data_IF_062013432142
#
_entry.id   IF_062013432142
#
_cell.length_a   1.000
_cell.length_b   1.000
_cell.length_c   1.000
_cell.angle_alpha   90.00
_cell.angle_beta   90.00
_cell.angle_gamma   90.00
#
_symmetry.space_group_name_H-M   'P 1'
#
loop_
_entity.id
_entity.type
_entity.pdbx_description
1 polymer ?
#
# COMPACT_ATOMS: atom_id res chain seq x y z
N UNK A 1 -3.80 16.95 23.67
CA UNK A 1 -2.98 18.25 24.32
C UNK A 1 -3.30 18.81 25.85
N UNK A 2 -4.61 19.32 25.57
CA UNK A 2 -5.01 20.32 26.61
C UNK A 2 -5.35 19.66 28.16
N UNK A 3 -5.92 18.61 27.93
CA UNK A 3 -5.94 17.46 29.08
C UNK A 3 -4.61 17.38 30.09
N UNK A 4 -3.92 16.48 28.88
CA UNK A 4 -2.87 16.35 29.27
C UNK A 4 -1.69 17.49 30.28
N UNK A 5 -1.67 18.31 29.20
CA UNK A 5 -1.06 19.44 29.77
C UNK A 5 -1.83 20.18 31.07
N UNK A 6 -2.85 19.83 31.66
CA UNK A 6 -3.71 20.21 32.52
C UNK A 6 -3.07 19.45 33.97
N UNK A 7 -2.98 18.11 33.51
CA UNK A 7 -2.77 17.19 34.17
C UNK A 7 -0.77 16.31 34.27
N UNK A 8 -0.21 17.37 33.86
CA UNK A 8 1.08 16.90 33.66
C UNK A 8 1.91 16.55 34.99
N UNK A 9 1.35 16.74 36.16
CA UNK A 9 1.90 16.82 37.70
C UNK A 9 1.51 15.04 37.53
N UNK A 10 0.47 14.29 37.03
CA UNK A 10 0.22 13.21 37.50
C UNK A 10 0.56 12.36 36.14
N UNK A 11 1.41 12.90 35.13
CA UNK A 11 1.75 12.05 34.10
C UNK A 11 2.86 11.40 34.97
N UNK A 12 3.10 10.09 34.55
CA UNK A 12 4.25 9.05 34.71
C UNK A 12 5.39 9.00 33.60
N UNK A 13 5.65 10.20 32.74
CA UNK A 13 6.45 9.81 31.79
C UNK A 13 6.34 11.25 30.82
N UNK A 14 7.09 11.04 29.35
CA UNK A 14 6.49 12.31 28.83
C UNK A 14 5.73 11.70 27.49
N UNK A 15 4.84 12.94 27.04
CA UNK A 15 3.97 12.62 26.07
C UNK A 15 4.26 13.51 24.44
N UNK A 16 4.33 13.09 23.73
CA UNK A 16 4.77 13.53 22.60
C UNK A 16 4.08 13.81 21.38
N UNK A 17 3.40 14.78 21.41
CA UNK A 17 2.25 15.03 20.18
C UNK A 17 2.97 15.02 18.75
N UNK A 18 2.46 14.54 18.06
CA UNK A 18 3.05 14.77 16.06
C UNK A 18 2.07 15.28 15.41
N UNK A 19 2.16 16.21 14.84
CA UNK A 19 1.69 16.42 13.61
C UNK A 19 1.94 16.74 12.40
N UNK A 20 1.36 15.69 11.70
CA UNK A 20 2.33 15.27 10.49
C UNK A 20 1.75 15.78 9.05
N UNK A 21 2.50 16.56 8.46
CA UNK A 21 1.92 17.10 6.85
C UNK A 21 1.79 15.95 5.82
N UNK A 22 0.48 15.88 5.05
CA UNK A 22 0.48 15.22 4.07
C UNK A 22 0.54 13.88 3.81
N UNK A 23 0.17 13.32 5.16
CA UNK A 23 -0.79 11.99 5.20
C UNK A 23 -1.43 11.17 4.42
N UNK A 24 -2.11 12.29 3.41
CA UNK A 24 -3.10 11.76 2.33
C UNK A 24 -1.49 11.56 0.94
N UNK A 25 -0.90 11.57 1.23
CA UNK A 25 0.22 12.18 -0.49
C UNK A 25 0.24 13.52 -0.10
N UNK A 26 1.75 13.83 -0.73
CA UNK A 26 2.42 15.26 -0.49
C UNK A 26 1.91 15.81 -2.04
N UNK A 27 1.91 16.79 -2.37
CA UNK A 27 2.51 17.57 -3.88
C UNK A 27 3.10 16.82 -4.86
N UNK A 28 2.88 16.56 -6.17
CA UNK A 28 3.91 16.13 -7.30
C UNK A 28 5.64 16.24 -6.60
N UNK A 29 6.19 15.95 -6.47
CA UNK A 29 7.96 16.10 -6.30
C UNK A 29 8.08 17.25 -5.10
N UNK A 30 7.63 17.14 -3.82
CA UNK A 30 7.25 17.37 -2.71
C UNK A 30 7.69 15.90 -1.72
N UNK A 31 8.36 16.25 -0.10
CA UNK A 31 8.36 15.16 0.34
C UNK A 31 7.05 15.64 1.62
N UNK A 32 6.83 14.75 2.42
CA UNK A 32 5.82 15.11 3.22
C UNK A 32 5.11 13.04 3.93
N UNK A 33 4.35 13.41 4.90
CA UNK A 33 4.05 11.79 5.76
C UNK A 33 5.12 11.65 6.70
N UNK A 34 4.95 10.69 7.45
CA UNK A 34 5.87 10.07 7.71
C UNK A 34 7.17 9.80 7.92
N UNK A 35 7.02 9.42 6.92
CA UNK A 35 8.46 8.95 5.80
C UNK A 35 9.79 10.51 5.76
N UNK A 36 8.92 11.38 5.90
CA UNK A 36 9.58 12.55 5.94
C UNK A 36 10.35 12.91 7.27
N UNK A 37 9.34 13.04 8.28
CA UNK A 37 9.72 13.29 9.88
C UNK A 37 10.35 12.41 10.29
N UNK A 38 10.49 10.98 9.71
CA UNK A 38 11.37 10.11 10.40
C UNK A 38 12.95 10.39 9.92
N UNK A 39 13.08 11.06 8.64
CA UNK A 39 14.22 10.72 7.64
C UNK A 39 14.42 12.30 8.67
N UNK A 40 13.35 13.57 9.05
CA UNK A 40 14.28 14.30 9.59
C UNK A 40 14.81 14.47 11.21
N UNK A 41 14.87 12.64 11.48
CA UNK A 41 15.39 12.28 12.84
C UNK A 41 14.17 12.77 14.02
N UNK A 42 12.85 12.38 14.07
CA UNK A 42 11.91 12.73 14.99
C UNK A 42 12.26 11.75 16.13
N UNK A 43 12.45 10.69 15.74
CA UNK A 43 12.82 9.42 16.84
C UNK A 43 14.05 9.82 16.95
N UNK A 44 15.26 9.75 16.75
CA UNK A 44 16.39 10.42 17.19
C UNK A 44 16.78 11.58 18.39
N UNK A 45 15.39 12.35 17.90
CA UNK A 45 15.45 13.21 18.96
C UNK A 45 14.93 13.71 20.26
N UNK A 46 13.96 12.26 20.63
CA UNK A 46 12.99 12.32 21.45
C UNK A 46 12.78 10.95 21.87
N UNK A 47 13.63 9.99 21.28
CA UNK A 47 13.36 8.35 21.66
C UNK A 47 12.40 7.77 22.12
N UNK A 48 10.71 8.12 21.41
CA UNK A 48 9.59 7.82 22.03
C UNK A 48 9.72 6.10 22.09
N UNK A 49 9.17 5.58 22.91
CA UNK A 49 9.13 3.54 23.35
C UNK A 49 7.84 3.35 22.68
N UNK A 50 6.65 3.68 22.66
CA UNK A 50 5.53 3.74 21.64
C UNK A 50 5.19 4.65 20.87
N UNK A 51 4.21 4.17 19.88
CA UNK A 51 3.52 5.09 19.02
C UNK A 51 2.09 5.10 19.01
N UNK A 52 0.73 5.60 18.93
CA UNK A 52 -0.54 5.60 18.97
C UNK A 52 -0.91 6.39 17.46
N UNK A 53 -1.99 5.97 16.82
CA UNK A 53 -2.46 6.84 15.57
C UNK A 53 -4.17 6.17 16.21
N UNK A 54 -4.95 7.50 15.78
CA UNK A 54 -6.23 7.11 15.95
C UNK A 54 -6.82 7.70 14.47
N UNK A 55 -7.80 6.40 13.77
CA UNK A 55 -8.26 7.12 12.57
C UNK A 55 -9.48 7.06 12.67
N UNK A 56 -10.45 8.26 11.99
CA UNK A 56 -11.94 7.64 12.22
C UNK A 56 -12.43 6.89 10.91
N UNK A 57 -13.49 5.90 11.35
CA UNK A 57 -13.74 5.74 9.87
C UNK A 57 -15.62 5.58 10.43
N UNK A 58 -16.42 4.90 9.35
CA UNK A 58 -17.65 4.44 9.19
C UNK A 58 -17.94 3.46 10.67
N UNK A 59 -17.31 3.70 11.40
CA UNK A 59 -18.41 2.67 12.60
C UNK A 59 -19.05 3.70 13.37
N UNK A 60 -20.15 2.93 14.10
CA UNK A 60 -20.80 4.07 15.20
C UNK A 60 -20.32 5.14 15.98
N UNK A 61 -20.41 6.18 16.57
CA UNK A 61 -20.17 6.84 17.47
C UNK A 61 -19.55 6.28 18.70
N UNK A 62 -18.68 6.05 19.61
CA UNK A 62 -18.17 5.96 20.92
C UNK A 62 -17.82 4.41 20.95
N UNK A 63 -17.77 3.69 19.18
CA UNK A 63 -16.38 2.20 19.57
C UNK A 63 -15.47 2.75 18.81
N UNK A 64 -14.64 1.97 19.56
CA UNK A 64 -13.26 1.84 19.49
C UNK A 64 -13.16 0.34 18.67
N UNK A 65 -11.69 0.16 18.25
CA UNK A 65 -11.96 -1.03 17.56
C UNK A 65 -10.52 -1.30 17.19
N UNK A 66 -9.52 -2.51 17.48
CA UNK A 66 -8.04 -2.98 16.82
C UNK A 66 -7.95 -3.99 16.31
N UNK A 67 -7.05 -4.02 15.50
CA UNK A 67 -6.67 -5.18 15.12
C UNK A 67 -5.19 -5.40 15.12
N UNK A 68 -4.67 -6.63 16.20
CA UNK A 68 -3.30 -7.39 16.52
C UNK A 68 -2.46 -7.46 14.91
N UNK A 69 -1.36 -7.09 15.18
CA UNK A 69 -0.86 -7.80 13.99
C UNK A 69 -0.80 -6.94 12.78
N UNK A 70 -0.74 -7.59 11.93
CA UNK A 70 -1.42 -6.95 10.24
C UNK A 70 -2.63 -6.41 10.09
N UNK A 71 -2.74 -4.91 10.31
CA UNK A 71 -3.82 -4.11 10.60
C UNK A 71 -3.88 -3.54 9.56
N UNK A 72 -3.42 -2.85 8.64
CA UNK A 72 -3.89 -1.93 7.42
C UNK A 72 -2.52 -2.60 6.00
N UNK A 73 -3.11 -3.25 4.81
CA UNK A 73 -2.00 -3.27 3.86
C UNK A 73 -1.05 -2.15 3.78
N UNK A 74 0.12 -3.08 2.98
CA UNK A 74 0.60 -2.60 2.54
C UNK A 74 0.18 -1.74 1.31
N UNK A 75 1.05 -0.38 0.38
CA UNK A 75 0.51 -0.30 -0.58
C UNK A 75 1.61 0.03 -1.76
N UNK A 76 1.75 -0.43 -2.97
CA UNK A 76 2.24 -0.14 -3.79
C UNK A 76 1.53 -0.10 -5.29
N UNK A 77 2.44 1.13 -5.75
CA UNK A 77 1.90 1.55 -7.23
C UNK A 77 2.69 0.63 -8.56
N UNK A 78 2.27 -0.13 -9.54
CA UNK A 78 3.21 -0.70 -10.41
C UNK A 78 2.96 0.01 -12.19
N UNK A 79 3.51 0.32 -12.89
CA UNK A 79 3.58 0.45 -14.02
C UNK A 79 4.13 -0.05 -15.39
N UNK A 80 3.74 -0.48 -16.06
CA UNK A 80 3.96 -1.46 -17.34
C UNK A 80 4.16 -0.70 -18.59
N UNK A 81 5.36 -0.56 -19.00
CA UNK A 81 5.50 0.14 -20.56
C UNK A 81 5.48 -1.32 -21.20
N UNK A 82 4.64 -0.84 -22.34
CA UNK A 82 4.80 -2.28 -23.73
C UNK A 82 5.58 -1.21 -24.60
N UNK A 83 6.28 -1.23 -25.64
CA UNK A 83 7.16 -1.10 -27.23
C UNK A 83 6.76 -2.02 -28.06
N UNK A 84 6.31 -1.75 -29.25
CA UNK A 84 5.87 -2.65 -29.82
C UNK A 84 6.58 -1.52 -31.25
N UNK A 85 5.64 -2.39 -32.49
CA UNK A 85 6.27 -1.56 -33.61
C UNK A 85 4.93 -1.38 -34.31
N UNK A 86 4.72 0.44 -34.47
CA UNK A 86 3.69 1.08 -35.11
C UNK A 86 3.42 0.50 -36.84
N UNK A 87 2.40 0.19 -36.90
CA UNK A 87 1.98 -0.04 -38.42
C UNK A 87 0.76 0.22 -38.67
N UNK A 88 0.09 0.23 -39.93
CA UNK A 88 -0.91 0.98 -40.74
C UNK A 88 -1.92 -0.75 -40.23
N UNK A 89 -3.42 -0.72 -39.26
CA UNK A 89 -4.49 -1.04 -38.87
C UNK A 89 -4.47 -2.11 -40.11
N UNK A 90 -4.67 -1.99 -41.83
CA UNK A 90 -4.72 -2.84 -42.37
C UNK A 90 -3.55 -4.12 -42.54
N UNK A 91 -2.66 -3.44 -42.55
CA UNK A 91 -1.48 -3.93 -42.66
C UNK A 91 -0.76 -4.87 -41.40
N UNK A 92 -1.05 -5.35 -40.18
CA UNK A 92 -0.60 -5.69 -38.82
C UNK A 92 0.94 -6.46 -39.26
N UNK A 93 1.22 -7.42 -39.75
CA UNK A 93 1.81 -8.24 -39.87
C UNK A 93 3.20 -7.36 -40.44
N UNK A 94 3.33 -6.18 -40.04
CA UNK A 94 4.42 -5.00 -40.53
C UNK A 94 4.67 -4.12 -39.67
N UNK A 95 4.02 -4.64 -38.08
CA UNK A 95 4.05 -4.17 -36.83
C UNK A 95 4.39 -4.70 -35.92
N UNK A 96 4.63 -4.58 -34.25
CA UNK A 96 4.52 -5.40 -33.64
C UNK A 96 3.23 -5.03 -32.61
N UNK A 97 2.47 -5.47 -32.37
CA UNK A 97 0.74 -4.61 -31.38
C UNK A 97 0.95 -4.47 -30.12
N UNK A 98 1.57 -3.66 -29.32
CA UNK A 98 1.53 -3.51 -28.14
C UNK A 98 -0.31 -3.72 -27.40
N UNK A 99 -1.03 -3.17 -28.12
CA UNK A 99 -2.49 -3.33 -27.42
C UNK A 99 -3.00 -5.06 -27.34
N UNK A 100 -2.37 -5.90 -28.05
CA UNK A 100 -2.61 -6.92 -27.90
C UNK A 100 -1.81 -7.89 -27.14
N UNK A 101 -0.48 -7.25 -26.58
CA UNK A 101 0.23 -7.60 -25.46
C UNK A 101 -0.35 -7.22 -24.40
N UNK A 102 -0.88 -5.96 -24.48
CA UNK A 102 -1.68 -5.00 -23.26
C UNK A 102 -2.78 -6.35 -22.83
N UNK A 103 -3.31 -6.68 -23.68
CA UNK A 103 -4.36 -7.38 -23.55
C UNK A 103 -4.15 -8.63 -22.76
N UNK A 104 -3.03 -9.68 -23.30
CA UNK A 104 -2.78 -10.99 -22.70
C UNK A 104 -1.84 -10.50 -21.37
N UNK A 105 -1.29 -9.42 -20.82
CA UNK A 105 -0.54 -8.99 -20.15
C UNK A 105 -2.10 -8.82 -18.90
N UNK A 106 -3.06 -8.22 -19.19
CA UNK A 106 -3.73 -8.17 -18.11
C UNK A 106 -4.73 -9.04 -17.78
N UNK A 107 -4.71 -10.98 -19.03
CA UNK A 107 -5.09 -11.44 -18.31
C UNK A 107 -4.06 -12.17 -16.71
N UNK A 108 -2.79 -12.23 -17.83
CA UNK A 108 -1.94 -13.10 -16.85
C UNK A 108 -1.75 -12.75 -15.44
N UNK A 109 -1.61 -11.57 -15.30
CA UNK A 109 -1.71 -10.41 -14.00
C UNK A 109 -2.78 -11.56 -13.12
N UNK A 110 -4.07 -10.84 -13.55
CA UNK A 110 -5.09 -11.49 -13.04
C UNK A 110 -5.21 -13.15 -12.43
N UNK A 111 -4.37 -14.11 -13.24
CA UNK A 111 -3.80 -15.36 -12.94
C UNK A 111 -2.96 -15.19 -11.92
N UNK A 112 -1.93 -14.42 -11.30
CA UNK A 112 -1.10 -14.20 -10.07
C UNK A 112 -1.93 -14.63 -8.84
N UNK A 113 -2.52 -14.28 -8.43
CA UNK A 113 -3.14 -13.78 -6.88
C UNK A 113 -3.87 -15.25 -7.00
N UNK A 114 -4.86 -15.58 -8.15
CA UNK A 114 -6.01 -16.83 -8.17
C UNK A 114 -5.53 -18.02 -8.48
N UNK A 115 -4.23 -18.18 -8.91
CA UNK A 115 -3.14 -19.48 -9.38
C UNK A 115 -1.87 -19.65 -8.73
N UNK A 116 -1.07 -18.47 -7.85
CA UNK A 116 -0.03 -18.51 -7.77
C UNK A 116 0.89 -18.86 -6.23
N UNK A 117 -0.62 -17.65 -5.76
CA UNK A 117 -0.70 -17.19 -4.04
C UNK A 117 -0.88 -17.87 -3.27
N UNK A 118 -0.91 -18.26 -2.29
CA UNK A 118 -1.56 -19.03 -0.97
C UNK A 118 -2.32 -18.29 -0.51
N UNK A 119 -3.45 -17.09 -0.56
CA UNK A 119 -4.11 -16.52 -0.50
C UNK A 119 -5.12 -17.08 0.98
N UNK A 120 -4.88 -17.69 1.82
CA UNK A 120 -5.17 -18.56 2.97
C UNK A 120 -4.49 -17.71 4.30
N UNK A 121 -3.11 -17.90 3.99
CA UNK A 121 -2.18 -17.40 4.73
C UNK A 121 -1.70 -16.08 4.91
N UNK A 122 -1.94 -15.23 3.72
CA UNK A 122 -1.51 -14.49 3.00
C UNK A 122 -2.23 -13.63 1.81
N UNK A 123 -3.34 -12.86 2.07
CA UNK A 123 -4.52 -12.85 1.06
C UNK A 123 -3.27 -11.22 0.70
N UNK A 124 -3.95 -11.34 -0.62
CA UNK A 124 -3.36 -9.93 -1.53
C UNK A 124 -4.32 -9.76 -2.43
N UNK A 125 -4.27 -8.42 -3.24
CA UNK A 125 -4.48 -7.74 -4.28
C UNK A 125 -3.77 -7.45 -5.57
N UNK A 126 -4.28 -7.69 -6.61
CA UNK A 126 -3.12 -6.72 -7.75
C UNK A 126 -4.65 -6.20 -8.36
N UNK A 127 -4.55 -5.36 -9.08
CA UNK A 127 -5.77 -4.48 -9.73
C UNK A 127 -4.97 -3.89 -10.75
N UNK A 128 -5.61 -4.02 -11.80
CA UNK A 128 -5.03 -2.96 -13.03
C UNK A 128 -6.23 -1.73 -12.86
N UNK A 129 -5.91 -0.47 -12.86
CA UNK A 129 -6.07 1.25 -12.60
C UNK A 129 -6.49 1.22 -13.69
N UNK A 130 -5.38 1.35 -14.58
CA UNK A 130 -5.16 2.50 -15.47
C UNK A 130 -4.46 1.51 -17.08
N UNK A 131 -4.99 1.83 -18.38
CA UNK A 131 -4.56 1.51 -19.47
C UNK A 131 -4.52 2.77 -20.44
N UNK A 132 -3.57 2.94 -21.23
CA UNK A 132 -3.23 4.06 -22.20
C UNK A 132 -2.58 3.56 -23.49
N UNK A 133 -3.56 3.49 -24.39
CA UNK A 133 -2.84 2.61 -25.84
C UNK A 133 -3.61 3.74 -27.15
N UNK A 134 -2.69 3.97 -28.22
CA UNK A 134 -3.19 4.34 -29.41
C UNK A 134 -3.72 5.96 -29.40
N UNK A 135 -3.95 6.20 -30.38
CA UNK A 135 -4.37 7.71 -30.72
C UNK A 135 -5.94 7.42 -31.61
N UNK A 136 -5.59 6.64 -33.05
CA UNK A 136 -6.76 6.76 -33.97
C UNK A 136 -6.63 5.37 -33.98
N UNK A 137 -8.13 4.85 -34.84
CA UNK A 137 -8.79 3.26 -35.20
C UNK A 137 -8.00 2.88 -36.41
N UNK A 138 -7.08 3.60 -36.95
CA UNK A 138 -6.55 2.83 -37.98
C UNK A 138 -5.02 2.76 -38.20
N UNK A 139 -4.62 2.96 -36.69
CA UNK A 139 -2.95 2.81 -36.43
C UNK A 139 -3.02 1.70 -35.50
N UNK A 140 -2.00 0.74 -35.73
CA UNK A 140 -1.25 0.21 -34.40
C UNK A 140 -0.40 0.85 -34.30
N UNK A 141 -0.25 1.64 -32.72
CA UNK A 141 1.00 2.15 -31.61
C UNK A 141 1.89 1.62 -31.89
N UNK A 142 2.86 2.64 -31.86
CA UNK A 142 3.86 2.77 -31.12
C UNK A 142 4.27 1.92 -29.36
N UNK A 143 3.33 2.64 -28.67
CA UNK A 143 3.55 2.07 -27.20
C UNK A 143 2.39 2.18 -26.33
N UNK A 144 2.37 1.01 -25.65
CA UNK A 144 1.23 1.15 -24.53
C UNK A 144 1.93 1.17 -22.91
N UNK A 145 0.60 1.32 -22.53
CA UNK A 145 0.84 1.87 -20.58
C UNK A 145 0.03 1.05 -19.67
N UNK A 146 0.39 0.15 -19.05
CA UNK A 146 -0.73 -0.33 -17.71
C UNK A 146 0.07 0.18 -16.54
N UNK A 147 -1.19 0.67 -15.32
CA UNK A 147 -0.87 0.92 -14.24
C UNK A 147 -1.61 0.20 -13.34
N UNK A 148 -1.45 0.02 -11.98
CA UNK A 148 -1.90 -0.84 -10.90
C UNK A 148 -1.51 -0.58 -9.86
N UNK A 149 -2.49 -1.61 -8.99
CA UNK A 149 -2.05 -1.37 -7.48
C UNK A 149 -2.31 -2.61 -6.72
N UNK A 150 -1.04 -2.72 -5.83
CA UNK A 150 -0.66 -4.08 -4.89
C UNK A 150 -0.88 -3.76 -3.69
N UNK A 151 -1.82 -4.59 -3.11
CA UNK A 151 -2.21 -4.96 -1.44
C UNK A 151 -1.54 -6.37 -0.91
N UNK A 152 -1.05 -6.01 0.12
CA UNK A 152 -0.34 -7.14 0.63
C UNK A 152 -0.30 -6.69 2.30
N UNK A 153 -0.09 -7.83 3.14
CA UNK A 153 0.08 -7.91 4.62
C UNK A 153 0.90 -8.55 4.70
N UNK A 154 2.26 -8.89 3.85
CA UNK A 154 2.89 -9.39 4.32
C UNK A 154 4.15 -9.09 3.30
N UNK A 155 5.37 -8.77 3.96
CA UNK A 155 6.74 -7.83 2.93
C UNK A 155 7.24 -9.37 2.02
N UNK A 156 7.47 -10.09 2.68
CA UNK A 156 8.10 -10.87 1.50
C UNK A 156 7.23 -11.67 0.37
N UNK A 157 5.91 -12.13 0.88
CA UNK A 157 4.72 -11.95 -0.18
C UNK A 157 4.86 -10.56 -1.15
N UNK A 158 4.83 -9.46 -0.60
CA UNK A 158 5.81 -8.46 -1.59
C UNK A 158 5.87 -8.71 -2.12
N UNK A 159 7.64 -8.96 -2.36
CA UNK A 159 8.59 -9.48 -3.20
C UNK A 159 7.97 -10.41 -4.01
N UNK A 160 7.48 -11.72 -3.82
CA UNK A 160 7.11 -12.90 -4.60
C UNK A 160 5.90 -11.88 -5.46
N UNK A 161 5.36 -11.50 -5.45
CA UNK A 161 4.37 -11.02 -6.45
C UNK A 161 4.90 -10.02 -7.63
N UNK A 162 6.10 -9.26 -6.99
CA UNK A 162 6.81 -8.50 -8.19
C UNK A 162 7.40 -9.64 -8.86
N UNK A 163 8.49 -10.36 -8.32
CA UNK A 163 8.40 -11.52 -9.39
C UNK A 163 8.03 -12.35 -10.35
N UNK A 164 6.53 -12.74 -9.83
CA UNK A 164 5.86 -12.90 -10.10
C UNK A 164 5.54 -11.99 -11.67
N UNK A 165 4.82 -10.79 -11.26
CA UNK A 165 4.41 -9.66 -12.23
C UNK A 165 5.34 -9.34 -13.62
N UNK A 166 6.69 -9.14 -12.91
CA UNK A 166 7.97 -9.84 -13.99
C UNK A 166 7.99 -10.74 -14.65
N UNK A 167 8.22 -11.74 -14.03
CA UNK A 167 7.57 -13.53 -15.03
C UNK A 167 6.89 -13.47 -16.05
N UNK A 168 5.40 -13.13 -15.64
CA UNK A 168 4.55 -13.09 -16.35
C UNK A 168 4.74 -11.98 -17.55
N UNK A 169 5.12 -10.48 -17.33
CA UNK A 169 5.38 -9.82 -18.27
C UNK A 169 6.39 -10.08 -19.35
N UNK A 170 7.81 -11.11 -18.82
CA UNK A 170 8.74 -11.55 -19.56
C UNK A 170 8.05 -12.48 -20.50
N UNK A 171 7.21 -13.44 -19.91
CA UNK A 171 6.38 -14.56 -20.70
C UNK A 171 5.55 -13.68 -22.11
N UNK A 172 4.83 -12.80 -21.81
CA UNK A 172 4.44 -12.03 -22.27
C UNK A 172 5.04 -11.26 -24.04
N UNK A 173 6.33 -10.84 -23.18
CA UNK A 173 6.80 -9.75 -24.18
C UNK A 173 7.81 -11.43 -25.40
N UNK A 174 8.16 -12.09 -24.99
CA UNK A 174 9.05 -13.38 -25.91
C UNK A 174 7.37 -13.57 -26.53
N UNK A 175 6.58 -13.96 -26.01
CA UNK A 175 5.54 -14.04 -27.22
C UNK A 175 4.82 -13.48 -28.12
N UNK A 176 4.75 -12.13 -27.90
CA UNK A 176 4.10 -11.13 -28.85
C UNK A 176 5.64 -9.99 -29.73
N UNK A 177 6.83 -10.48 -29.06
CA UNK A 177 7.92 -9.95 -29.61
C UNK A 177 7.63 -8.61 -29.35
N UNK A 178 7.33 -8.07 -27.89
CA UNK A 178 7.10 -6.78 -27.98
C UNK A 178 8.78 -6.50 -26.83
N UNK A 179 8.65 -5.00 -26.21
CA UNK A 179 10.01 -4.68 -25.27
C UNK A 179 8.76 -4.29 -24.25
N UNK A 180 8.95 -5.04 -22.50
CA UNK A 180 8.15 -4.98 -21.94
C UNK A 180 9.13 -4.40 -20.40
N UNK A 181 8.91 -3.57 -19.77
CA UNK A 181 9.49 -2.76 -19.00
C UNK A 181 8.37 -2.85 -17.80
N UNK A 182 8.90 -2.75 -16.47
CA UNK A 182 8.57 -2.79 -15.31
C UNK A 182 9.11 -1.85 -13.91
N UNK A 183 8.04 -0.80 -13.86
CA UNK A 183 8.70 -0.61 -12.50
C UNK A 183 7.29 -0.31 -11.58
N UNK A 184 8.03 -0.40 -10.37
CA UNK A 184 7.10 -0.90 -8.55
C UNK A 184 6.99 0.43 -7.87
N UNK A 185 6.07 0.33 -7.15
CA UNK A 185 6.45 1.58 -6.08
C UNK A 185 6.36 2.89 -6.84
N UNK A 186 6.22 3.05 -7.99
CA UNK A 186 5.25 4.95 -8.24
C UNK A 186 4.76 5.23 -7.95
N UNK A 187 5.20 6.51 -7.38
CA UNK A 187 4.61 8.02 -6.42
C UNK A 187 4.83 7.11 -5.04
N UNK A 188 5.87 6.20 -4.87
CA UNK A 188 5.44 6.16 -3.68
C UNK A 188 5.19 4.71 -2.53
N UNK A 189 5.75 4.44 -1.77
CA UNK A 189 5.61 2.65 -1.01
C UNK A 189 5.16 3.06 0.16
N UNK A 190 3.98 2.29 0.82
CA UNK A 190 3.36 2.25 2.29
C UNK A 190 3.46 0.76 2.78
N UNK A 191 4.43 0.58 3.85
CA UNK A 191 4.48 -0.45 4.44
C UNK A 191 3.19 -1.37 5.02
N UNK A 192 3.17 -2.29 6.02
CA UNK A 192 2.16 -3.04 6.37
C UNK A 192 2.17 -1.81 7.42
N UNK A 193 1.08 -1.64 8.12
CA UNK A 193 0.42 -0.96 9.26
C UNK A 193 0.50 -2.40 10.65
N UNK A 194 1.60 -2.32 11.15
CA UNK A 194 1.27 -3.49 11.93
C UNK A 194 1.47 -3.02 13.44
N UNK A 195 0.68 -3.50 14.04
CA UNK A 195 0.16 -2.79 15.43
C UNK A 195 1.16 -4.08 16.31
N UNK A 196 1.80 -3.54 17.23
CA UNK A 196 2.68 -4.63 18.10
C UNK A 196 1.91 -5.51 19.19
N UNK A 197 1.39 -7.19 19.13
CA UNK A 197 0.63 -7.84 19.74
C UNK A 197 0.52 -6.97 21.11
N UNK A 198 1.95 -7.17 22.03
CA UNK A 198 1.82 -6.73 23.12
C UNK A 198 1.72 -5.43 23.86
N UNK A 199 1.87 -4.52 23.01
CA UNK A 199 1.03 -3.13 23.09
C UNK A 199 -0.38 -3.23 22.71
N UNK A 200 -0.74 -3.64 21.28
CA UNK A 200 -2.34 -4.33 22.24
C UNK A 200 -2.97 -4.53 23.06
N UNK A 201 -2.29 -6.06 23.66
CA UNK A 201 -2.68 -6.41 24.83
C UNK A 201 -2.50 -5.57 26.02
N UNK A 202 -1.41 -4.43 26.24
CA UNK A 202 -1.47 -4.02 27.25
C UNK A 202 -2.35 -2.39 27.03
N UNK A 203 -3.13 -2.34 25.93
CA UNK A 203 -4.05 -1.15 25.84
C UNK A 203 -5.47 -1.87 25.63
N UNK A 204 -5.68 -2.95 25.91
CA UNK A 204 -7.29 -3.11 25.79
C UNK A 204 -8.10 -3.02 27.08
N UNK A 205 -7.66 -3.24 27.97
CA UNK A 205 -8.08 -2.88 29.34
C UNK A 205 -8.70 -0.81 29.47
N UNK A 206 -7.65 -0.11 28.95
CA UNK A 206 -7.89 1.27 28.64
C UNK A 206 -8.73 1.36 27.72
N UNK A 207 -8.67 0.48 26.64
CA UNK A 207 -9.79 0.64 25.18
C UNK A 207 -10.92 0.54 25.97
N UNK A 208 -11.05 -0.72 26.31
CA UNK A 208 -12.58 -1.36 26.82
C UNK A 208 -12.74 -0.03 27.79
N UNK A 209 -12.06 0.80 28.72
CA UNK A 209 -12.51 1.65 29.70
C UNK A 209 -13.38 2.75 29.45
N UNK A 210 -12.59 3.24 27.93
CA UNK A 210 -12.52 4.74 26.96
C UNK A 210 -13.77 4.69 26.71
N UNK A 211 -14.37 3.06 25.88
CA UNK A 211 -15.55 2.67 25.08
C UNK A 211 -16.53 1.41 25.41
N UNK A 212 -16.57 1.73 26.72
CA UNK A 212 -17.62 0.54 27.73
C UNK A 212 -19.08 -0.03 27.16
N UNK A 213 -18.55 -1.15 26.83
CA UNK A 213 -19.48 -1.89 25.82
C UNK A 213 -19.35 -2.46 24.13
N UNK A 214 -18.95 -0.87 23.69
CA UNK A 214 -18.73 -1.00 22.78
C UNK A 214 -17.30 -0.94 21.99
N UNK A 215 -16.36 -1.74 22.64
CA UNK A 215 -14.62 -1.98 22.24
C UNK A 215 -14.81 -3.30 21.63
N UNK A 216 -14.07 -3.69 20.60
CA UNK A 216 -14.07 -4.74 20.13
C UNK A 216 -12.64 -5.40 19.20
N UNK A 217 -11.95 -6.28 19.13
CA UNK A 217 -10.68 -6.67 18.50
C UNK A 217 -11.04 -7.41 17.48
N UNK A 218 -10.73 -6.74 16.71
CA UNK A 218 -10.66 -7.22 14.86
C UNK A 218 -10.05 -7.96 14.76
N UNK A 219 -10.39 -9.44 14.32
CA UNK A 219 -9.82 -10.17 13.12
C UNK A 219 -9.51 -10.56 11.70
N UNK A 220 -10.38 -9.51 11.24
CA UNK A 220 -10.24 -8.48 10.18
C UNK A 220 -9.26 -7.86 9.37
N UNK A 221 -8.01 -7.62 8.86
CA UNK A 221 -7.18 -6.36 8.36
C UNK A 221 -7.66 -5.49 7.40
N UNK A 222 -7.63 -4.19 7.33
CA UNK A 222 -8.22 -3.24 6.46
C UNK A 222 -7.74 -3.44 5.31
N UNK A 223 -7.94 -3.20 3.95
CA UNK A 223 -6.92 -3.55 2.19
C UNK A 223 -6.55 -2.26 2.25
N UNK A 224 -7.08 -1.12 3.31
CA UNK A 224 -6.16 0.47 2.67
C UNK A 224 -4.71 0.28 3.31
N UNK A 225 -3.95 1.34 2.85
CA UNK A 225 -2.80 1.91 3.89
C UNK A 225 -2.52 3.23 4.49
N UNK A 226 -1.43 3.03 5.25
CA UNK A 226 -1.71 4.06 5.93
C UNK A 226 -0.15 4.81 6.16
N UNK A 227 0.07 5.96 5.98
CA UNK A 227 1.59 6.55 6.10
C UNK A 227 1.98 5.71 7.86
N UNK A 228 1.34 5.87 8.94
CA UNK A 228 1.57 5.81 10.37
C UNK A 228 2.47 4.27 10.34
N UNK A 229 2.21 3.74 9.46
CA UNK A 229 3.15 1.84 8.77
C UNK A 229 4.64 2.34 8.76
N UNK A 230 5.09 3.92 8.53
CA UNK A 230 6.83 4.08 8.86
C UNK A 230 7.25 3.97 10.09
N UNK A 231 6.17 4.62 11.11
CA UNK A 231 6.49 4.95 12.22
C UNK A 231 6.34 3.82 13.33
N UNK A 232 4.83 2.73 12.43
CA UNK A 232 5.35 1.12 13.32
C UNK A 232 6.70 0.22 12.66
N UNK A 233 7.22 0.70 11.55
CA UNK A 233 8.64 -0.45 11.38
C UNK A 233 9.63 0.47 12.17
N UNK A 234 9.62 1.46 13.21
CA UNK A 234 10.94 1.88 13.74
C UNK A 234 10.33 1.50 15.23
N UNK A 235 9.42 1.76 15.59
CA UNK A 235 9.36 1.32 16.93
C UNK A 235 8.13 0.71 17.37
N UNK A 236 7.19 0.23 18.53
CA UNK A 236 6.12 -0.36 18.55
C UNK A 236 4.91 0.22 18.52
N UNK A 237 4.20 -0.16 17.30
CA UNK A 237 2.61 1.20 17.12
C UNK A 237 1.61 0.40 17.75
N UNK A 238 0.39 1.08 17.95
CA UNK A 238 -1.11 0.51 17.63
C UNK A 238 -1.72 1.41 16.90
N UNK A 239 -2.40 1.24 15.94
CA UNK A 239 -3.06 1.98 15.26
C UNK A 239 -4.84 1.61 15.44
N UNK A 240 -6.03 2.53 15.58
CA UNK A 240 -7.24 1.77 15.93
C UNK A 240 -7.77 2.86 15.80
N UNK A 241 -9.34 2.49 15.68
CA UNK A 241 -10.60 3.38 14.85
C UNK A 241 -11.20 3.27 15.84
#
# INVERSE_FOLDING_TARGET
AEFLAKNKSSLKGTVMFIFQPAEEGPPEGEGGGAEMMLAEGIFDRYNPEVIFGLHVTNIPNGVLSVKSGPAMAAASAYRIKIKGVQAHGSTPWAGIDPIMATAELIEALNTIVSRRINIINNPAVISVGMVKAGTRNNIIPENSEIMGTIRTFDPDLRKEIYREIEQVAKGVAVGSGTDISVEFDVGGFYPVTFNAPKLVDAMKESLMKASPGKFYESNIPVTGAEDFSYFSQEIPGMYFW
#
